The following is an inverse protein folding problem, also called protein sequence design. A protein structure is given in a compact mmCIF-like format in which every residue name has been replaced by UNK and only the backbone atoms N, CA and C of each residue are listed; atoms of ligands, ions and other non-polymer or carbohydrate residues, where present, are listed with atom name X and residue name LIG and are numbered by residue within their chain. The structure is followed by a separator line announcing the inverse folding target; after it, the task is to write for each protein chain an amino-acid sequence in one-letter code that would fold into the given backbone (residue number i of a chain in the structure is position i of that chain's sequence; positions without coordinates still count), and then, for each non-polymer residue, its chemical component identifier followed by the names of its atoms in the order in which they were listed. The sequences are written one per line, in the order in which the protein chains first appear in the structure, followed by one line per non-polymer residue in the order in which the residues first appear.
data_IF_952695008009
#
_entry.id   IF_952695008009
#
_cell.length_a   1.000
_cell.length_b   1.000
_cell.length_c   1.000
_cell.angle_alpha   90.00
_cell.angle_beta   90.00
_cell.angle_gamma   90.00
#
_symmetry.space_group_name_H-M   'P 1'
#
loop_
_entity.id
_entity.type
_entity.pdbx_description
1 polymer ?
#
# COMPACT_ATOMS: atom_id res chain seq x y z
N UNK A 1 23.18 9.07 0.86
CA UNK A 1 21.88 9.62 1.00
C UNK A 1 20.73 8.32 0.46
N UNK A 2 20.00 8.18 1.12
CA UNK A 2 18.90 7.37 1.02
C UNK A 2 17.82 8.15 0.59
N UNK A 3 17.05 7.80 -0.54
CA UNK A 3 15.69 8.34 -0.87
C UNK A 3 14.46 7.41 -0.66
N UNK A 4 13.79 7.79 0.25
CA UNK A 4 12.99 6.37 1.08
C UNK A 4 11.89 6.27 -0.52
N UNK A 5 11.44 7.65 -0.93
CA UNK A 5 10.31 7.90 -2.23
C UNK A 5 10.73 6.81 -3.08
N UNK A 6 11.75 7.12 -3.38
CA UNK A 6 11.98 6.01 -4.49
C UNK A 6 12.78 4.83 -4.06
N UNK A 7 12.92 4.21 -3.09
CA UNK A 7 13.02 2.90 -2.34
C UNK A 7 11.38 2.68 -1.97
N UNK A 8 10.64 3.10 -1.80
CA UNK A 8 9.44 2.46 -1.95
C UNK A 8 8.38 2.38 -3.15
N UNK A 9 8.66 3.07 -4.42
CA UNK A 9 8.48 2.91 -5.31
C UNK A 9 8.95 1.77 -6.18
N UNK A 10 10.59 1.29 -5.87
CA UNK A 10 10.86 0.44 -6.63
C UNK A 10 10.63 -0.80 -5.79
N UNK A 11 10.20 -0.70 -4.87
CA UNK A 11 9.95 -2.16 -4.05
C UNK A 11 9.00 -2.48 -4.30
N UNK A 12 7.38 -1.36 -4.41
CA UNK A 12 6.42 -1.88 -4.74
C UNK A 12 5.87 -2.22 -6.12
N UNK A 13 7.15 -1.61 -7.09
CA UNK A 13 6.84 -2.58 -8.48
C UNK A 13 7.16 -3.68 -8.65
N UNK A 14 8.39 -3.95 -7.85
CA UNK A 14 9.13 -5.75 -7.53
C UNK A 14 7.74 -6.47 -7.12
N UNK A 15 7.03 -6.13 -5.79
CA UNK A 15 5.67 -6.64 -4.96
C UNK A 15 4.51 -7.23 -6.53
N UNK A 16 4.41 -5.78 -6.54
CA UNK A 16 3.13 -6.04 -7.84
C UNK A 16 3.40 -6.95 -9.05
N UNK A 17 4.72 -6.52 -9.80
CA UNK A 17 5.14 -7.69 -10.84
C UNK A 17 5.15 -9.06 -10.01
N UNK A 18 5.71 -9.35 -8.96
CA UNK A 18 5.92 -10.89 -8.29
C UNK A 18 4.63 -11.01 -8.54
N UNK A 19 3.82 -10.80 -7.63
CA UNK A 19 2.31 -10.71 -7.40
C UNK A 19 1.49 -11.36 -8.46
N UNK A 20 2.13 -10.92 -9.80
CA UNK A 20 1.03 -11.01 -10.83
C UNK A 20 -0.06 -9.49 -10.79
N UNK A 21 -0.04 -8.99 -10.18
CA UNK A 21 -1.10 -7.79 -9.52
C UNK A 21 -1.15 -6.67 -10.52
N UNK A 22 -2.31 -5.65 -10.87
CA UNK A 22 -2.44 -4.45 -11.53
C UNK A 22 -1.92 -3.00 -10.92
N UNK A 23 -2.33 -3.76 -8.98
CA UNK A 23 -2.15 -2.39 -8.54
C UNK A 23 -1.78 -3.16 -7.16
N UNK A 24 -0.92 -2.28 -6.07
CA UNK A 24 -0.46 -2.63 -4.57
C UNK A 24 -0.35 -1.86 -4.11
N UNK A 25 -0.91 -1.58 -2.41
CA UNK A 25 -0.99 -0.44 -2.01
C UNK A 25 0.56 -1.19 -0.45
N UNK A 26 0.87 -0.26 -0.27
CA UNK A 26 1.49 -0.02 1.15
C UNK A 26 0.47 0.33 2.20
N UNK A 27 0.01 -0.16 3.16
CA UNK A 27 -0.17 0.14 4.80
C UNK A 27 0.27 0.22 5.73
N UNK A 28 0.51 1.08 6.60
CA UNK A 28 1.52 0.93 7.50
C UNK A 28 0.74 1.13 9.06
N UNK A 29 0.77 0.06 9.78
CA UNK A 29 0.24 0.87 11.35
C UNK A 29 1.04 1.56 12.07
N UNK A 30 0.27 3.06 11.84
CA UNK A 30 1.11 4.23 12.46
C UNK A 30 0.15 4.31 13.69
N UNK A 31 0.55 4.09 15.23
CA UNK A 31 -0.15 5.05 16.62
C UNK A 31 -1.32 4.43 16.08
N UNK A 32 -1.61 3.14 16.70
CA UNK A 32 -2.77 2.22 16.35
C UNK A 32 -3.79 2.65 15.24
N UNK A 33 -3.52 3.08 14.03
CA UNK A 33 -4.20 3.65 12.98
C UNK A 33 -3.41 3.31 11.78
N UNK A 34 -4.38 2.43 10.71
CA UNK A 34 -3.81 1.89 9.25
C UNK A 34 -3.43 3.67 8.69
N UNK A 35 -2.73 3.05 7.72
CA UNK A 35 -2.36 4.67 7.45
C UNK A 35 -1.96 4.12 5.90
N UNK A 36 -2.16 4.46 4.39
CA UNK A 36 -1.90 4.48 2.90
C UNK A 36 -0.41 5.32 2.86
N UNK A 37 0.19 4.95 2.80
CA UNK A 37 1.62 5.25 2.51
C UNK A 37 2.11 5.44 0.98
N UNK A 38 1.65 3.78 0.19
CA UNK A 38 1.63 4.23 -1.14
C UNK A 38 0.87 3.86 -2.01
N UNK A 39 0.28 3.88 -2.77
CA UNK A 39 -0.55 3.39 -3.63
C UNK A 39 0.07 2.84 -5.53
N UNK A 40 0.42 2.18 -6.07
CA UNK A 40 0.78 2.05 -7.02
C UNK A 40 0.08 1.16 -8.18
N UNK A 41 0.35 1.54 -9.28
CA UNK A 41 0.11 0.68 -10.47
C UNK A 41 1.07 0.19 -11.49
N UNK A 42 1.03 -1.09 -11.87
CA UNK A 42 2.74 -1.17 -12.44
C UNK A 42 2.91 -0.30 -14.10
N UNK A 43 2.00 0.31 -14.05
CA UNK A 43 1.84 1.28 -15.37
C UNK A 43 1.66 2.63 -14.95
N UNK A 44 2.09 3.32 -13.80
CA UNK A 44 1.83 4.87 -13.44
C UNK A 44 2.68 5.09 -11.80
N UNK A 45 2.98 6.29 -11.85
CA UNK A 45 4.00 6.40 -10.67
C UNK A 45 3.10 6.37 -9.61
N UNK A 46 3.57 5.33 -8.51
CA UNK A 46 3.28 5.57 -7.15
C UNK A 46 2.80 6.65 -6.46
N UNK A 47 1.96 6.99 -6.15
CA UNK A 47 1.29 8.39 -5.41
C UNK A 47 1.62 7.61 -3.74
N UNK A 48 2.50 8.88 -3.03
CA UNK A 48 3.06 8.22 -2.10
C UNK A 48 2.55 9.36 -0.93
N UNK A 49 1.16 9.86 -1.14
CA UNK A 49 -0.01 10.72 -0.20
C UNK A 49 -0.04 9.84 1.06
N UNK A 50 0.05 10.10 2.00
CA UNK A 50 -0.30 9.78 3.26
C UNK A 50 -1.91 9.95 3.50
N UNK A 51 -2.49 8.76 3.87
CA UNK A 51 -4.50 9.29 3.95
C UNK A 51 -4.74 7.77 4.98
N UNK A 52 -5.56 8.35 6.10
CA UNK A 52 -6.19 7.07 6.54
C UNK A 52 -6.86 6.44 5.42
N UNK A 53 -6.63 4.76 6.20
CA UNK A 53 -7.47 3.95 5.21
C UNK A 53 -8.86 4.34 5.25
N UNK A 54 -9.76 4.36 6.58
CA UNK A 54 -11.15 5.26 6.65
C UNK A 54 -11.25 6.12 5.42
N UNK A 55 -10.47 6.99 5.10
CA UNK A 55 -10.99 8.09 4.56
C UNK A 55 -10.15 7.76 2.58
N UNK A 56 -9.56 6.43 2.89
CA UNK A 56 -9.14 5.78 1.50
C UNK A 56 -10.34 4.96 0.61
N UNK A 57 -11.21 5.60 -0.51
CA UNK A 57 -12.23 5.10 -1.55
C UNK A 57 -11.71 4.07 -2.05
N UNK A 58 -10.51 3.86 -2.49
CA UNK A 58 -9.91 2.69 -3.20
C UNK A 58 -9.80 1.10 -2.32
N UNK A 59 -10.17 1.24 -1.16
CA UNK A 59 -9.13 0.44 -0.41
C UNK A 59 -10.70 -0.35 0.45
N UNK A 60 -11.37 -1.52 0.06
CA UNK A 60 -12.31 -2.44 1.10
C UNK A 60 -11.78 -2.71 2.49
N UNK A 61 -11.90 -1.65 3.55
CA UNK A 61 -11.84 -2.06 4.90
C UNK A 61 -12.17 -3.68 5.59
N UNK A 62 -13.16 -4.21 5.00
CA UNK A 62 -13.42 -5.37 5.09
C UNK A 62 -12.10 -6.52 4.36
N UNK A 63 -11.67 -6.22 3.71
CA UNK A 63 -10.51 -7.23 3.39
C UNK A 63 -9.15 -7.27 4.57
N UNK A 64 -8.89 -6.18 4.50
CA UNK A 64 -8.01 -5.57 5.83
C UNK A 64 -8.73 -6.55 7.22
N UNK A 65 -9.80 -6.25 7.23
CA UNK A 65 -10.02 -6.77 8.54
C UNK A 65 -10.08 -8.28 8.47
N UNK A 66 -10.33 -8.92 7.21
CA UNK A 66 -10.71 -10.50 7.41
C UNK A 66 -8.52 -10.87 7.28
N UNK A 67 -8.20 -10.61 6.25
CA UNK A 67 -6.40 -10.50 6.30
C UNK A 67 -6.00 -10.33 8.35
N UNK A 68 -6.31 -9.25 8.43
CA UNK A 68 -6.01 -9.36 10.29
C UNK A 68 -6.25 -10.39 11.22
N UNK A 69 -7.31 -10.79 10.79
CA UNK A 69 -8.28 -12.20 11.79
C UNK A 69 -7.76 -13.55 11.37
N UNK A 70 -7.06 -13.78 9.97
CA UNK A 70 -6.98 -14.83 9.11
C UNK A 70 -5.62 -14.74 9.24
N UNK A 71 -4.77 -13.72 9.28
CA UNK A 71 -3.12 -14.01 9.02
C UNK A 71 -2.71 -14.61 7.39
N UNK A 72 -4.02 -14.82 6.94
CA UNK A 72 -3.94 -15.62 5.52
C UNK A 72 -4.33 -14.39 4.45
#
# INVERSE_FOLDING_TARGET
MIHLDQLIATLMQVVIENAGAETGTLILLEENQLTVVAQCSGNKPCDLEKIAVADCATIPVSVIRSVERTQE
#
